data_IF_773046918196
#
_entry.id   IF_773046918196
#
_cell.length_a   1.000
_cell.length_b   1.000
_cell.length_c   1.000
_cell.angle_alpha   90.00
_cell.angle_beta   90.00
_cell.angle_gamma   90.00
#
_symmetry.space_group_name_H-M   'P 1'
#
loop_
_entity.id
_entity.type
_entity.pdbx_description
1 polymer ?
#
# COMPACT_ATOMS: atom_id res chain seq x y z
N UNK A 1 -13.02 2.80 -29.87
CA UNK A 1 -13.79 1.92 -28.71
C UNK A 1 -13.64 1.84 -27.39
N UNK A 2 -12.08 2.54 -27.11
CA UNK A 2 -11.14 2.68 -25.87
C UNK A 2 -11.22 3.55 -24.49
N UNK A 3 -11.96 4.94 -25.01
CA UNK A 3 -12.34 5.81 -24.24
C UNK A 3 -14.25 5.59 -22.92
N UNK A 4 -14.39 4.82 -23.24
CA UNK A 4 -15.63 4.37 -22.56
C UNK A 4 -15.51 4.55 -21.18
N UNK A 5 -14.80 3.06 -20.97
CA UNK A 5 -14.33 2.44 -19.80
C UNK A 5 -13.48 3.08 -18.71
N UNK A 6 -12.45 3.92 -19.19
CA UNK A 6 -11.76 4.55 -18.52
C UNK A 6 -12.62 6.05 -17.46
N UNK A 7 -13.49 6.54 -18.33
CA UNK A 7 -14.71 7.39 -17.65
C UNK A 7 -15.56 6.84 -17.24
N UNK A 8 -16.40 5.76 -17.03
CA UNK A 8 -17.06 4.74 -15.89
C UNK A 8 -15.72 4.30 -14.81
N UNK A 9 -14.62 4.44 -15.05
CA UNK A 9 -14.24 4.30 -13.50
C UNK A 9 -13.41 5.35 -13.18
N UNK A 10 -13.66 6.32 -13.80
CA UNK A 10 -13.33 7.88 -13.03
C UNK A 10 -14.82 8.30 -12.62
N UNK A 11 -15.84 8.08 -12.98
CA UNK A 11 -17.53 8.64 -12.29
C UNK A 11 -17.18 7.53 -11.00
N UNK A 12 -17.03 6.62 -11.15
CA UNK A 12 -17.05 5.44 -9.35
C UNK A 12 -16.47 6.38 -8.45
N UNK A 13 -15.09 6.97 -9.30
CA UNK A 13 -14.41 7.63 -7.94
C UNK A 13 -14.76 8.93 -7.08
N UNK A 14 -15.49 9.96 -8.21
CA UNK A 14 -16.38 11.11 -7.84
C UNK A 14 -17.51 10.92 -6.95
N UNK A 15 -18.65 9.77 -7.10
CA UNK A 15 -19.55 9.82 -6.48
C UNK A 15 -19.44 9.24 -4.83
N UNK A 16 -18.43 9.01 -4.16
CA UNK A 16 -18.21 8.83 -3.03
C UNK A 16 -17.52 10.14 -2.18
N UNK A 17 -18.15 10.97 -2.44
CA UNK A 17 -17.81 12.50 -1.54
C UNK A 17 -19.32 12.66 -0.59
N UNK A 18 -20.19 12.37 -0.70
CA UNK A 18 -21.62 12.50 -0.37
C UNK A 18 -22.23 11.28 0.33
N UNK A 19 -21.70 11.08 2.21
CA UNK A 19 -22.63 11.23 3.21
C UNK A 19 -22.71 11.75 4.10
N UNK A 20 -23.14 13.12 4.64
CA UNK A 20 -22.58 13.74 5.89
C UNK A 20 -23.64 12.87 6.96
N UNK A 21 -22.97 11.80 7.32
CA UNK A 21 -23.05 11.48 8.37
C UNK A 21 -22.94 11.98 9.88
N UNK A 22 -23.75 12.56 10.86
CA UNK A 22 -23.90 13.15 12.03
C UNK A 22 -24.09 12.01 12.94
N UNK A 23 -22.93 11.65 13.67
CA UNK A 23 -23.33 11.34 14.96
C UNK A 23 -21.81 11.18 15.79
N UNK A 24 -21.97 11.95 16.73
CA UNK A 24 -20.84 12.59 17.87
C UNK A 24 -20.34 11.15 18.44
N UNK A 25 -19.73 10.02 17.82
CA UNK A 25 -18.89 9.29 18.46
C UNK A 25 -17.74 9.46 18.07
N UNK A 26 -16.40 9.82 19.25
CA UNK A 26 -14.91 9.09 18.81
C UNK A 26 -14.61 8.80 17.37
N UNK A 27 -15.01 9.35 16.02
CA UNK A 27 -14.65 8.26 14.51
C UNK A 27 -13.03 8.15 14.73
N UNK A 28 -13.13 6.86 14.27
CA UNK A 28 -11.47 6.64 13.75
C UNK A 28 -11.21 7.56 12.54
N UNK A 29 -9.83 7.94 12.66
CA UNK A 29 -9.81 8.90 11.34
C UNK A 29 -9.81 8.07 10.56
N UNK A 30 -10.21 9.30 9.16
CA UNK A 30 -10.13 8.77 7.62
C UNK A 30 -9.31 8.16 6.73
N UNK A 31 -8.14 9.14 6.91
CA UNK A 31 -7.09 9.16 6.21
C UNK A 31 -5.60 9.01 7.49
N UNK A 32 -4.55 7.93 6.58
CA UNK A 32 -3.77 7.83 7.35
C UNK A 32 -1.82 8.04 6.49
N UNK A 33 -1.66 8.47 6.42
CA UNK A 33 -0.23 8.75 6.35
C UNK A 33 0.90 8.19 6.83
N UNK A 34 1.64 7.07 6.32
CA UNK A 34 2.73 6.53 6.73
C UNK A 34 4.25 5.71 5.88
N UNK A 35 4.95 6.11 6.79
CA UNK A 35 6.44 5.15 6.02
C UNK A 35 6.40 3.83 6.60
N UNK A 36 6.88 3.39 5.64
CA UNK A 36 6.78 1.49 5.48
C UNK A 36 8.16 1.18 5.42
N UNK A 37 8.88 0.17 5.95
CA UNK A 37 10.35 -0.05 6.06
C UNK A 37 10.04 -2.13 5.38
N UNK A 38 10.50 -2.02 4.69
CA UNK A 38 10.33 -3.96 4.20
C UNK A 38 9.09 -4.15 3.86
N UNK A 39 8.21 -3.30 3.79
CA UNK A 39 6.58 -3.84 3.04
C UNK A 39 6.19 -4.34 2.22
N UNK A 40 5.71 -3.96 1.22
CA UNK A 40 4.77 -4.29 0.02
C UNK A 40 5.73 -2.95 -0.82
N UNK A 41 5.82 -2.01 -0.43
CA UNK A 41 6.35 -1.23 -1.29
C UNK A 41 7.77 -1.35 -1.73
N UNK A 42 9.00 -1.87 -0.70
CA UNK A 42 10.05 -2.64 -1.42
C UNK A 42 11.03 -2.33 -0.12
N UNK A 43 11.86 -1.98 -0.02
CA UNK A 43 13.34 -1.86 1.37
C UNK A 43 12.57 -0.14 1.90
N UNK A 44 11.52 0.71 1.77
CA UNK A 44 11.27 1.80 1.69
C UNK A 44 9.86 2.59 1.17
N UNK A 45 8.85 2.60 1.62
CA UNK A 45 7.67 3.57 1.04
C UNK A 45 6.83 4.26 1.52
N UNK A 46 6.50 5.38 1.12
CA UNK A 46 5.82 6.38 1.74
C UNK A 46 3.97 5.77 1.06
N UNK A 47 2.77 5.95 2.40
CA UNK A 47 2.05 5.35 1.64
C UNK A 47 0.23 6.35 1.98
N UNK A 48 -0.35 5.86 1.74
CA UNK A 48 -1.79 7.00 1.60
C UNK A 48 -2.79 6.01 2.32
N UNK A 49 -3.72 5.82 3.33
CA UNK A 49 -4.45 4.81 3.32
C UNK A 49 -5.88 5.23 3.85
N UNK A 50 -6.84 5.23 2.88
CA UNK A 50 -8.11 5.94 3.27
C UNK A 50 -9.26 4.59 3.83
N UNK A 51 -9.08 5.23 4.96
CA UNK A 51 -10.95 4.49 5.53
C UNK A 51 -12.06 4.42 4.71
N UNK A 52 -12.72 3.89 3.86
CA UNK A 52 -13.77 3.31 3.22
C UNK A 52 -15.09 2.69 4.02
N UNK A 53 -14.69 1.88 4.92
CA UNK A 53 -15.89 1.40 5.51
C UNK A 53 -15.58 0.60 6.80
N UNK A 54 -16.74 1.81 8.08
CA UNK A 54 -16.56 1.41 9.21
C UNK A 54 -17.69 0.77 9.51
N UNK A 55 -17.79 -0.20 10.38
CA UNK A 55 -18.96 -0.89 11.35
C UNK A 55 -18.29 -1.63 12.38
N UNK A 56 -18.67 -1.06 13.81
CA UNK A 56 -18.43 -1.09 15.03
C UNK A 56 -16.77 -0.91 14.78
N UNK A 57 -16.19 -2.57 15.45
CA UNK A 57 -14.55 -2.94 15.38
C UNK A 57 -14.15 -3.33 13.98
N UNK A 58 -14.84 -3.22 13.44
CA UNK A 58 -14.40 -3.85 11.67
C UNK A 58 -14.13 -2.30 10.80
N UNK A 59 -13.11 -2.55 10.33
CA UNK A 59 -12.86 -1.05 9.44
C UNK A 59 -12.11 -1.74 8.10
N UNK A 60 -12.70 -1.18 7.34
CA UNK A 60 -11.40 -1.57 5.78
C UNK A 60 -10.83 -0.20 4.90
N UNK A 61 -9.61 -0.33 4.99
CA UNK A 61 -9.03 0.78 4.34
C UNK A 61 -8.38 0.44 3.19
N UNK A 62 -8.31 1.55 1.68
CA UNK A 62 -7.82 1.31 0.53
C UNK A 62 -6.46 2.09 0.96
N UNK A 63 -5.58 1.58 0.60
CA UNK A 63 -4.05 1.66 0.39
C UNK A 63 -3.34 2.07 -1.47
N UNK A 64 -2.74 3.03 -1.14
CA UNK A 64 -1.97 3.28 -2.57
C UNK A 64 -0.52 4.05 -1.87
N UNK A 65 0.44 3.93 -2.42
CA UNK A 65 2.18 3.95 -1.71
C UNK A 65 2.99 4.11 -3.09
N UNK A 66 4.11 4.35 -2.35
CA UNK A 66 5.16 4.66 -3.73
C UNK A 66 5.99 4.70 -3.03
N UNK A 67 7.68 3.90 -3.21
CA UNK A 67 8.69 3.10 -2.75
C UNK A 67 9.55 2.42 -3.87
N UNK A 68 10.60 2.19 -3.07
CA UNK A 68 11.52 1.54 -3.89
C UNK A 68 12.54 0.66 -3.28
N UNK A 69 13.52 -0.36 -4.11
CA UNK A 69 14.24 -1.26 -3.47
C UNK A 69 16.18 -0.65 -3.54
N UNK A 70 15.88 -0.30 -4.53
CA UNK A 70 17.24 1.14 -4.34
C UNK A 70 17.14 2.50 -5.18
N UNK A 71 18.01 3.15 -4.53
CA UNK A 71 18.22 4.28 -5.30
C UNK A 71 19.27 4.88 -6.61
N UNK A 72 20.39 3.69 -6.44
CA UNK A 72 21.50 3.67 -7.96
C UNK A 72 21.17 2.33 -8.14
N UNK A 73 21.75 2.82 -9.57
CA UNK A 73 21.93 1.72 -10.58
C UNK A 73 22.81 0.86 -10.40
N UNK A 74 23.48 0.16 -11.13
CA UNK A 74 25.05 -0.88 -11.15
C UNK A 74 25.99 0.41 -11.50
N UNK A 75 25.56 1.08 -11.82
CA UNK A 75 26.73 2.07 -12.31
C UNK A 75 26.41 3.80 -11.77
N UNK A 76 26.38 3.28 -10.47
CA UNK A 76 26.14 3.95 -9.26
C UNK A 76 25.31 5.72 -9.90
N UNK A 77 24.99 5.52 -10.89
CA UNK A 77 23.79 6.72 -11.04
C UNK A 77 22.59 6.93 -10.50
N UNK A 78 22.00 7.66 -9.76
CA UNK A 78 20.80 8.28 -9.54
C UNK A 78 19.18 8.01 -10.29
N UNK A 79 18.88 6.50 -9.96
CA UNK A 79 17.83 5.98 -10.91
C UNK A 79 17.19 4.58 -10.31
N UNK A 80 16.34 5.21 -9.53
CA UNK A 80 15.85 4.36 -8.76
C UNK A 80 14.54 3.30 -9.38
N UNK A 81 14.52 2.18 -8.42
CA UNK A 81 13.82 1.11 -8.69
C UNK A 81 12.30 1.80 -8.24
N UNK A 82 11.31 1.85 -9.14
CA UNK A 82 9.83 2.33 -8.37
C UNK A 82 9.26 1.15 -8.33
N UNK A 83 8.57 1.24 -7.28
CA UNK A 83 7.42 0.47 -6.65
C UNK A 83 6.50 1.10 -6.34
N UNK A 84 4.96 0.55 -6.69
CA UNK A 84 3.78 1.08 -6.74
C UNK A 84 2.81 0.27 -6.11
N UNK A 85 2.62 -0.15 -4.07
CA UNK A 85 1.77 -0.44 -4.10
C UNK A 85 0.25 -0.10 -3.75
N UNK A 86 -0.55 -1.08 -4.21
CA UNK A 86 -2.18 -0.61 -4.43
C UNK A 86 -2.62 -2.14 -2.95
N UNK A 87 -3.21 -1.73 -2.17
CA UNK A 87 -3.89 -2.51 -1.41
C UNK A 87 -5.24 -2.13 -0.76
N UNK A 88 -6.14 -3.70 -0.54
CA UNK A 88 -7.27 -3.53 0.46
C UNK A 88 -7.13 -4.42 1.89
N UNK A 89 -6.96 -3.18 2.80
CA UNK A 89 -6.59 -3.68 4.16
C UNK A 89 -8.50 -4.01 5.23
N UNK A 90 -8.44 -4.71 5.71
CA UNK A 90 -9.27 -4.80 6.95
C UNK A 90 -8.93 -5.48 8.24
N UNK A 91 -9.42 -4.20 9.19
CA UNK A 91 -8.75 -4.30 10.46
C UNK A 91 -9.53 -4.44 11.28
N UNK A 92 -9.42 -5.04 12.40
CA UNK A 92 -10.91 -5.44 13.75
C UNK A 92 -10.19 -5.28 15.06
N UNK A 93 -10.57 -4.05 15.44
CA UNK A 93 -10.59 -3.79 16.66
C UNK A 93 -10.21 -2.40 17.76
N UNK A 94 -10.39 -2.33 18.81
CA UNK A 94 -10.57 -0.48 18.71
C UNK A 94 -8.87 0.34 18.84
N UNK A 95 -8.50 0.14 19.20
CA UNK A 95 -7.12 0.67 19.65
C UNK A 95 -6.02 -0.09 19.19
N UNK A 96 -5.84 -1.82 19.25
CA UNK A 96 -5.41 -2.67 18.52
C UNK A 96 -5.87 -3.48 17.60
N UNK A 97 -5.68 -3.59 16.74
CA UNK A 97 -6.16 -4.12 15.77
C UNK A 97 -5.04 -5.22 15.09
N UNK A 98 -6.04 -6.21 14.86
CA UNK A 98 -5.53 -7.64 13.95
C UNK A 98 -5.72 -7.13 12.59
N UNK A 99 -4.81 -7.00 11.29
CA UNK A 99 -4.96 -6.73 10.08
C UNK A 99 -5.16 -7.95 9.16
N UNK A 100 -6.16 -7.72 8.01
CA UNK A 100 -5.78 -8.84 7.29
C UNK A 100 -5.84 -7.65 5.67
N UNK A 101 -4.71 -7.86 4.61
CA UNK A 101 -5.27 -7.38 3.37
C UNK A 101 -4.47 -8.22 2.09
N UNK A 102 -5.07 -7.81 1.12
CA UNK A 102 -4.42 -8.04 0.08
C UNK A 102 -4.28 -6.69 -0.98
N UNK A 103 -3.52 -7.21 -1.94
CA UNK A 103 -3.28 -6.59 -2.52
C UNK A 103 -2.42 -6.47 -3.85
N UNK A 104 -1.29 -5.59 -4.83
CA UNK A 104 -0.68 -5.77 -5.70
C UNK A 104 0.65 -4.90 -5.57
N UNK A 105 1.54 -4.91 -6.05
CA UNK A 105 2.25 -4.12 -6.76
C UNK A 105 3.38 -3.51 -7.79
N UNK A 106 2.68 -2.96 -8.48
CA UNK A 106 3.74 -2.29 -9.76
C UNK A 106 4.99 -2.47 -9.69
N UNK A 107 5.75 -3.32 -9.81
CA UNK A 107 7.76 -2.82 -9.76
C UNK A 107 8.38 -2.65 -11.25
N UNK A 108 9.34 -1.76 -10.93
CA UNK A 108 9.56 -1.40 -12.04
C UNK A 108 11.43 -1.59 -12.01
N UNK A 109 12.54 -2.26 -12.04
CA UNK A 109 13.37 -2.46 -11.42
C UNK A 109 14.35 -2.58 -12.69
N UNK A 110 15.73 -1.70 -12.69
CA UNK A 110 16.81 -1.40 -13.37
C UNK A 110 17.69 -2.40 -13.20
N UNK A 111 17.95 -3.12 -14.26
CA UNK A 111 18.75 -4.19 -14.45
C UNK A 111 19.63 -3.92 -15.82
N UNK A 112 20.95 -4.29 -15.63
CA UNK A 112 21.67 -4.55 -16.63
C UNK A 112 20.79 -5.42 -18.16
N UNK A 113 20.85 -4.78 -19.41
CA UNK A 113 20.73 -6.16 -20.23
C UNK A 113 22.42 -7.03 -20.43
N UNK A 114 21.88 -8.50 -19.98
CA UNK A 114 22.42 -9.72 -20.25
C UNK A 114 23.53 -9.83 -21.61
N UNK A 115 23.08 -8.66 -22.68
CA UNK A 115 23.52 -9.15 -23.87
C UNK A 115 24.46 -7.74 -24.46
N UNK A 116 24.50 -6.37 -23.57
CA UNK A 116 24.84 -5.08 -24.27
C UNK A 116 25.42 -4.35 -22.45
N UNK A 117 24.86 -4.81 -21.67
CA UNK A 117 25.27 -4.68 -20.28
C UNK A 117 25.04 -2.97 -20.34
N UNK A 118 23.47 -2.64 -21.15
CA UNK A 118 23.02 -1.59 -21.12
C UNK A 118 22.08 -1.22 -20.09
N UNK A 119 21.66 -0.34 -19.57
CA UNK A 119 21.26 0.03 -18.26
C UNK A 119 19.55 -0.12 -19.23
N UNK A 120 18.45 -1.08 -18.58
CA UNK A 120 16.80 -1.37 -19.08
C UNK A 120 16.29 -1.14 -18.25
N UNK A 121 15.07 -1.24 -17.83
CA UNK A 121 14.15 -2.18 -16.98
C UNK A 121 13.26 -2.60 -16.89
N UNK A 122 12.64 -3.32 -16.12
CA UNK A 122 12.31 -4.70 -16.26
C UNK A 122 10.59 -4.44 -15.16
N UNK A 123 9.51 -4.38 -15.42
CA UNK A 123 8.61 -3.80 -15.25
C UNK A 123 7.83 -5.26 -14.68
N UNK A 124 7.21 -5.64 -13.78
CA UNK A 124 6.47 -6.64 -13.48
C UNK A 124 5.32 -6.26 -12.18
N UNK A 125 4.32 -7.21 -12.03
CA UNK A 125 3.36 -6.91 -10.55
C UNK A 125 3.64 -8.16 -9.97
N UNK A 126 3.23 -7.73 -8.72
CA UNK A 126 3.24 -9.03 -7.45
C UNK A 126 1.89 -8.51 -7.03
N UNK A 127 1.35 -10.19 -6.40
CA UNK A 127 0.76 -10.07 -5.66
C UNK A 127 1.08 -10.23 -4.31
N UNK A 128 0.23 -9.82 -3.25
CA UNK A 128 0.49 -9.78 -1.89
C UNK A 128 -0.62 -10.06 -1.11
N UNK A 129 0.16 -11.06 0.20
CA UNK A 129 -1.05 -10.61 1.05
C UNK A 129 -0.44 -9.84 2.48
N UNK A 130 -1.61 -9.50 3.54
CA UNK A 130 -0.93 -8.78 4.23
C UNK A 130 -1.36 -9.52 5.74
N UNK A 131 -1.15 -9.49 6.38
CA UNK A 131 -1.56 -10.16 7.94
C UNK A 131 -0.57 -9.77 8.72
N UNK A 132 -1.19 -8.80 9.51
CA UNK A 132 -0.23 -7.85 10.47
C UNK A 132 -1.18 -7.47 12.06
N UNK A 133 -0.58 -6.65 12.55
CA UNK A 133 -1.30 -5.78 13.91
C UNK A 133 -0.74 -4.77 13.84
N UNK A 134 -1.87 -3.74 14.35
CA UNK A 134 -2.08 -2.01 13.69
C UNK A 134 -2.47 -1.78 15.39
N UNK A 135 -1.81 -0.78 15.41
CA UNK A 135 -1.66 0.11 16.83
C UNK A 135 -2.43 1.57 16.28
N UNK A 136 -3.21 1.87 16.08
CA UNK A 136 -3.97 3.11 16.14
C UNK A 136 -4.95 3.46 16.73
N UNK A 137 -5.28 4.69 17.14
CA UNK A 137 -6.31 5.48 18.01
C UNK A 137 -7.21 5.78 17.12
N UNK A 138 -8.67 5.59 17.87
CA UNK A 138 -9.33 6.51 16.84
C UNK A 138 -9.92 7.82 16.92
N UNK A 139 -8.92 8.68 17.39
CA UNK A 139 -8.94 10.24 16.77
C UNK A 139 -7.97 10.12 16.23
N UNK A 140 -7.32 11.07 16.22
CA UNK A 140 -6.24 11.56 15.45
C UNK A 140 -5.03 11.56 16.05
N UNK A 141 -3.88 10.83 15.42
CA UNK A 141 -2.76 10.58 16.17
C UNK A 141 -1.56 9.64 15.85
N UNK A 142 -0.54 8.87 16.34
CA UNK A 142 0.28 7.87 15.70
C UNK A 142 -0.30 6.35 15.38
N UNK A 143 0.20 6.08 14.25
CA UNK A 143 -0.09 4.83 14.25
C UNK A 143 1.20 4.36 13.70
N UNK A 144 1.35 2.63 14.77
CA UNK A 144 2.21 1.79 14.28
C UNK A 144 2.09 0.75 13.74
N UNK A 145 2.51 -0.12 12.32
CA UNK A 145 2.43 -1.56 11.98
C UNK A 145 3.06 -2.15 12.40
N UNK A 146 3.12 -3.52 12.25
CA UNK A 146 4.15 -4.48 11.90
C UNK A 146 2.93 -5.76 11.66
N UNK A 147 3.67 -5.95 10.00
CA UNK A 147 2.73 -7.39 9.16
C UNK A 147 3.66 -8.00 8.98
N UNK A 148 3.63 -8.90 8.21
CA UNK A 148 3.65 -10.30 7.36
C UNK A 148 3.26 -10.25 6.40
N UNK A 149 4.03 -10.23 4.82
CA UNK A 149 3.81 -9.86 3.73
C UNK A 149 4.38 -11.21 2.44
N UNK A 150 3.85 -12.22 2.27
CA UNK A 150 4.10 -13.37 1.49
C UNK A 150 3.70 -12.40 0.12
N UNK A 151 5.14 -13.05 -0.55
CA UNK A 151 4.85 -12.15 -2.11
C UNK A 151 4.81 -13.50 -3.02
N UNK A 152 3.49 -13.35 -4.01
CA UNK A 152 3.70 -14.30 -4.85
C UNK A 152 3.46 -13.15 -6.17
N UNK A 153 4.96 -14.00 -6.74
CA UNK A 153 5.41 -13.10 -8.23
C UNK A 153 4.95 -13.68 -9.33
N UNK A 154 4.99 -13.53 -9.91
CA UNK A 154 4.69 -14.63 -11.62
C UNK A 154 5.06 -15.18 -11.93
N UNK A 155 6.49 -15.46 -11.21
CA UNK A 155 7.64 -16.63 -11.64
C UNK A 155 7.97 -17.82 -10.55
N UNK A 156 6.78 -18.04 -9.66
CA UNK A 156 6.33 -19.06 -9.01
C UNK A 156 7.18 -18.97 -7.83
N UNK A 157 8.01 -18.01 -7.23
CA UNK A 157 8.53 -17.60 -6.04
C UNK A 157 8.35 -17.52 -4.81
N UNK A 158 7.07 -17.87 -4.26
CA UNK A 158 6.98 -17.65 -2.76
C UNK A 158 7.82 -16.83 -2.07
N UNK A 159 7.75 -15.90 -1.34
CA UNK A 159 9.01 -15.00 -0.60
C UNK A 159 8.22 -14.50 0.91
N UNK A 160 8.93 -15.53 1.76
CA UNK A 160 8.83 -14.36 3.28
C UNK A 160 9.01 -12.80 2.94
N UNK A 161 8.31 -11.95 3.50
CA UNK A 161 8.89 -10.58 3.75
C UNK A 161 7.71 -10.29 4.76
N UNK A 162 8.74 -9.04 5.46
CA UNK A 162 7.98 -8.61 6.61
C UNK A 162 7.82 -7.23 6.66
N UNK A 163 7.30 -6.41 7.61
CA UNK A 163 7.11 -4.80 7.32
C UNK A 163 6.94 -4.04 8.27
N UNK A 164 7.30 -2.88 8.30
CA UNK A 164 7.02 -2.26 9.91
C UNK A 164 6.84 -0.82 9.24
N UNK A 165 5.78 -0.39 10.05
CA UNK A 165 5.23 1.07 9.50
C UNK A 165 4.54 2.10 10.59
N UNK A 166 5.14 3.20 10.60
CA UNK A 166 5.18 4.41 11.71
C UNK A 166 4.44 5.13 10.95
N UNK A 167 3.22 6.48 11.20
CA UNK A 167 2.49 6.96 10.45
C UNK A 167 1.71 8.16 11.43
N UNK A 168 1.03 8.41 10.85
CA UNK A 168 -0.06 9.82 11.23
C UNK A 168 -1.48 9.61 10.58
N UNK A 169 -2.67 9.39 11.61
CA UNK A 169 -4.16 9.61 11.26
C UNK A 169 -4.71 10.21 11.83
N UNK A 170 -5.47 11.28 10.61
CA UNK A 170 -5.77 12.18 10.51
C UNK A 170 -7.84 12.44 9.92
#
# INVERSE_FOLDING_TARGET
MRNRSVLTIVSIFLLCKTAPAQFSTKRMAANTVYLEVFGMGGYGSINYERLVLRHKNLHVGVRLGAGTYRLRDFETHINPDITVPFAVNAYYGKTHHIELGVGQTFTSIVKASPVDFKVMRDNSFSSNINIGYRYQKHSKGMMFRMNYNPIMSTNSVFKHWYGVSIGYAF
#
